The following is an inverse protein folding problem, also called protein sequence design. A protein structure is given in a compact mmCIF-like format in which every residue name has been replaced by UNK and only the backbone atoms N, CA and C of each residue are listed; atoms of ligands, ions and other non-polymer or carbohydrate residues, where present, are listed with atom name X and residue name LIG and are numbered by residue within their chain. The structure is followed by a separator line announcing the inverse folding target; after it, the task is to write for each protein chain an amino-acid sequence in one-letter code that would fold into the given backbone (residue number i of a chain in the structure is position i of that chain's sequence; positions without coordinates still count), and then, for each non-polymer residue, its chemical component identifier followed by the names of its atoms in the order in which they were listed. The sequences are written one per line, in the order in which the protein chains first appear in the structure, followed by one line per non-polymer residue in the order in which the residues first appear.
data_IF_464483747259
#
_entry.id   IF_464483747259
#
_cell.length_a   1.000
_cell.length_b   1.000
_cell.length_c   1.000
_cell.angle_alpha   90.00
_cell.angle_beta   90.00
_cell.angle_gamma   90.00
#
_symmetry.space_group_name_H-M   'P 1'
#
loop_
_entity.id
_entity.type
_entity.pdbx_description
1 polymer ?
#
# COMPACT_ATOMS: atom_id res chain seq x y z
N UNK A 1 5.43 8.75 -7.02
CA UNK A 1 6.20 10.03 -6.39
C UNK A 1 6.50 10.00 -5.22
N UNK A 2 5.44 10.40 -4.20
CA UNK A 2 6.39 11.08 -2.61
C UNK A 2 4.91 10.54 -1.50
N UNK A 3 5.17 10.56 -0.24
CA UNK A 3 4.26 10.88 0.56
C UNK A 3 4.60 11.84 1.12
N UNK A 4 3.97 13.30 1.02
CA UNK A 4 4.07 14.02 2.21
C UNK A 4 3.35 14.28 3.41
N UNK A 5 4.49 14.66 4.81
CA UNK A 5 4.05 14.82 6.54
C UNK A 5 4.03 15.77 6.19
N UNK A 6 2.71 16.96 6.82
CA UNK A 6 2.46 18.01 7.48
C UNK A 6 1.87 18.06 8.86
N UNK A 7 1.85 19.22 9.45
CA UNK A 7 0.74 18.97 10.86
C UNK A 7 -0.51 19.46 10.03
N UNK A 8 -1.28 19.61 10.74
CA UNK A 8 -3.05 20.01 10.95
C UNK A 8 -2.76 21.84 10.17
N UNK A 9 -2.00 22.26 10.58
CA UNK A 9 -2.05 24.08 9.83
C UNK A 9 -1.16 24.02 9.11
N UNK A 10 -1.21 22.99 7.98
CA UNK A 10 0.17 22.96 7.15
C UNK A 10 1.33 23.03 6.74
N UNK A 11 1.92 23.44 8.58
CA UNK A 11 3.72 23.76 8.15
C UNK A 11 4.09 22.33 8.18
N UNK A 12 5.65 22.42 8.29
CA UNK A 12 6.31 21.02 7.87
C UNK A 12 6.68 20.68 9.76
N UNK A 13 6.79 19.13 10.25
CA UNK A 13 7.08 19.00 11.15
C UNK A 13 8.78 18.91 11.26
N UNK A 14 9.22 19.10 12.07
CA UNK A 14 11.11 19.62 12.27
C UNK A 14 11.63 18.30 12.18
N UNK A 15 10.65 17.09 12.70
CA UNK A 15 10.80 15.74 12.76
C UNK A 15 11.14 14.89 11.31
N UNK A 16 10.59 15.77 10.11
CA UNK A 16 10.62 14.97 8.58
C UNK A 16 11.85 14.47 8.31
N UNK A 17 11.68 13.76 7.75
CA UNK A 17 13.20 12.73 7.63
C UNK A 17 14.28 13.64 6.54
N UNK A 18 13.61 15.08 5.86
CA UNK A 18 14.27 15.47 4.57
C UNK A 18 14.22 16.72 5.09
N UNK A 19 13.84 17.35 6.20
CA UNK A 19 14.04 18.74 6.34
C UNK A 19 15.31 19.89 6.32
N UNK A 20 16.53 18.75 6.58
CA UNK A 20 17.74 19.25 6.66
C UNK A 20 18.76 19.05 5.93
N UNK A 21 18.42 18.29 4.86
CA UNK A 21 18.74 17.30 3.17
C UNK A 21 18.67 18.69 2.17
N UNK A 22 20.18 18.56 1.80
CA UNK A 22 20.00 19.57 0.62
C UNK A 22 19.50 18.76 -1.07
N UNK A 23 18.95 19.56 -1.57
CA UNK A 23 18.31 18.74 -2.78
C UNK A 23 17.14 17.67 -2.23
N UNK A 24 16.37 17.85 -1.20
CA UNK A 24 14.45 17.29 -0.75
C UNK A 24 14.16 18.37 -0.35
N UNK A 25 12.64 18.73 -0.70
CA UNK A 25 11.98 19.32 -0.21
C UNK A 25 11.13 18.56 0.90
N UNK A 26 10.91 19.70 2.39
CA UNK A 26 11.22 19.14 3.58
C UNK A 26 9.91 18.46 3.82
N UNK A 27 8.88 18.60 3.25
CA UNK A 27 7.61 18.23 3.58
C UNK A 27 7.63 16.62 3.23
N UNK A 28 8.49 16.09 2.14
CA UNK A 28 8.64 14.78 2.16
C UNK A 28 8.76 13.64 2.90
N UNK A 29 7.94 12.25 3.26
CA UNK A 29 8.04 11.73 4.51
C UNK A 29 8.81 10.30 3.67
N UNK A 30 8.24 9.61 2.71
CA UNK A 30 8.73 8.72 1.67
C UNK A 30 8.75 8.94 0.36
N UNK A 31 9.28 8.24 -0.31
CA UNK A 31 9.48 8.29 -2.01
C UNK A 31 9.67 7.03 -2.85
N UNK A 32 9.66 6.96 -3.71
CA UNK A 32 10.00 5.81 -4.62
C UNK A 32 8.36 5.10 -4.99
N UNK A 33 7.23 5.85 -4.52
CA UNK A 33 5.47 5.68 -5.00
C UNK A 33 5.61 5.78 -6.11
N UNK A 34 4.08 4.70 -6.75
CA UNK A 34 4.00 5.20 -7.99
C UNK A 34 2.41 5.56 -8.06
N UNK A 35 1.35 4.92 -7.21
CA UNK A 35 0.32 5.22 -7.64
C UNK A 35 -0.79 4.95 -6.15
N UNK A 36 -0.12 5.59 -4.80
CA UNK A 36 -1.01 5.37 -3.38
C UNK A 36 -2.39 6.08 -3.53
N UNK A 37 -3.50 4.97 -2.95
CA UNK A 37 -4.72 5.60 -3.02
C UNK A 37 -5.32 5.31 -1.30
N UNK A 38 -4.70 4.46 -0.73
CA UNK A 38 -5.61 4.43 0.75
C UNK A 38 -4.18 4.36 1.63
N UNK A 39 -4.32 5.30 2.94
CA UNK A 39 -3.88 5.29 4.17
C UNK A 39 -4.52 4.92 5.03
N UNK A 40 -3.97 3.94 6.34
CA UNK A 40 -4.45 3.51 7.55
C UNK A 40 -2.99 3.59 8.46
N UNK A 41 -3.57 4.42 9.47
CA UNK A 41 -2.72 3.68 11.00
C UNK A 41 -3.13 2.16 11.90
N UNK A 42 -1.78 1.80 11.59
CA UNK A 42 -2.30 0.52 12.09
C UNK A 42 -2.80 1.58 13.45
N UNK A 43 -3.53 0.42 14.33
CA UNK A 43 -3.86 0.62 16.09
C UNK A 43 -3.38 0.67 16.72
N UNK A 44 -2.46 -1.05 16.67
CA UNK A 44 -1.43 -1.41 17.40
C UNK A 44 0.19 -0.37 17.65
N UNK A 45 0.61 -0.40 16.46
CA UNK A 45 1.84 -0.29 15.84
C UNK A 45 2.30 1.24 16.02
N UNK A 46 1.11 2.21 15.88
CA UNK A 46 0.97 3.51 15.53
C UNK A 46 1.57 3.95 13.66
N UNK A 47 2.57 2.81 12.96
CA UNK A 47 2.82 2.74 11.62
C UNK A 47 1.69 3.02 10.67
N UNK A 48 1.95 3.80 9.67
CA UNK A 48 1.18 4.33 8.84
C UNK A 48 1.37 3.50 7.52
N UNK A 49 0.11 2.50 7.20
CA UNK A 49 0.09 1.93 5.70
C UNK A 49 -0.37 2.85 4.90
N UNK A 50 -0.35 1.72 3.70
CA UNK A 50 -0.64 2.86 2.16
C UNK A 50 -1.19 1.76 1.15
N UNK A 51 -1.93 1.47 0.79
CA UNK A 51 -2.42 0.66 -0.54
C UNK A 51 -1.67 1.38 -1.62
N UNK A 52 -0.91 0.77 -2.85
CA UNK A 52 -0.34 1.51 -4.24
C UNK A 52 -0.86 0.44 -5.10
N UNK A 53 -1.19 1.22 -6.32
CA UNK A 53 -1.29 0.31 -7.22
C UNK A 53 -0.33 -0.23 -8.72
N UNK A 54 0.42 -0.69 -8.82
CA UNK A 54 1.46 -1.46 -9.95
C UNK A 54 -0.14 -1.17 -10.82
N UNK A 55 1.13 -1.25 -12.76
CA UNK A 55 0.41 -0.96 -13.76
C UNK A 55 -0.05 -2.44 -14.25
N UNK A 56 0.84 -3.14 -14.42
CA UNK A 56 0.04 -4.51 -14.77
C UNK A 56 0.33 -5.57 -14.05
N UNK A 57 -0.22 -5.87 -12.90
CA UNK A 57 0.27 -6.47 -11.93
C UNK A 57 0.87 -5.86 -11.17
N UNK A 58 1.41 -6.30 -9.20
CA UNK A 58 2.07 -5.68 -8.52
C UNK A 58 1.13 -4.52 -7.63
N UNK A 59 0.16 -4.51 -7.83
CA UNK A 59 -0.30 -3.81 -6.13
C UNK A 59 -0.08 -4.00 -5.55
N UNK A 60 0.25 -3.06 -4.23
CA UNK A 60 1.35 -3.50 -2.96
C UNK A 60 0.06 -2.87 -1.63
N UNK A 61 0.90 -3.22 -0.60
CA UNK A 61 0.65 -2.88 0.89
C UNK A 61 1.73 -2.20 1.23
N UNK A 62 2.05 -0.78 1.77
CA UNK A 62 3.33 -0.58 2.01
C UNK A 62 3.24 -0.25 3.50
N UNK A 63 3.82 -0.48 4.30
CA UNK A 63 4.27 -0.04 5.86
C UNK A 63 5.12 1.33 5.65
N UNK A 64 4.79 2.60 5.73
CA UNK A 64 5.43 3.83 5.13
C UNK A 64 6.04 4.11 6.61
N UNK A 65 7.70 3.98 6.65
CA UNK A 65 8.96 4.24 6.98
C UNK A 65 9.49 5.48 6.88
N UNK A 66 9.75 6.49 8.10
CA UNK A 66 10.70 7.63 7.47
C UNK A 66 11.75 7.59 6.38
N UNK A 67 11.60 8.32 5.51
CA UNK A 67 13.07 8.83 4.86
C UNK A 67 13.06 7.46 3.85
N UNK A 68 12.37 6.25 3.65
CA UNK A 68 12.60 5.23 2.93
C UNK A 68 12.11 5.62 1.37
N UNK A 69 12.58 4.47 0.52
CA UNK A 69 12.45 4.85 -0.79
C UNK A 69 12.01 3.22 -1.09
N UNK A 70 10.63 3.44 -1.74
CA UNK A 70 9.48 2.22 -2.01
C UNK A 70 9.75 1.96 -3.69
N UNK A 71 10.91 2.14 -4.32
CA UNK A 71 11.18 1.60 -5.46
C UNK A 71 10.98 1.88 -6.58
N UNK A 72 9.99 3.13 -7.13
CA UNK A 72 8.85 3.08 -8.11
C UNK A 72 10.25 3.97 -9.03
N UNK A 73 10.78 3.93 -10.20
CA UNK A 73 10.28 3.20 -10.94
C UNK A 73 11.55 2.23 -11.43
N UNK A 74 12.61 2.10 -10.40
CA UNK A 74 13.50 1.42 -10.87
C UNK A 74 13.60 -0.37 -10.10
N UNK A 75 12.56 -0.64 -9.54
CA UNK A 75 11.93 -1.65 -9.04
C UNK A 75 10.23 -1.60 -9.40
N UNK A 76 9.61 -3.14 -9.34
CA UNK A 76 8.01 -2.92 -9.84
C UNK A 76 7.82 -4.88 -9.87
N UNK A 77 6.93 -5.34 -9.51
CA UNK A 77 6.43 -6.68 -9.48
C UNK A 77 5.12 -6.91 -10.70
N UNK A 78 5.51 -5.19 -11.20
CA UNK A 78 4.47 -5.34 -12.28
C UNK A 78 4.85 -5.62 -13.17
N UNK A 79 4.29 -5.49 -14.72
CA UNK A 79 4.80 -4.78 -16.22
C UNK A 79 3.88 -3.75 -16.62
N UNK A 80 5.12 -3.06 -17.70
CA UNK A 80 4.04 -2.15 -18.50
C UNK A 80 2.45 -2.57 -18.60
N UNK A 81 1.98 -1.96 -19.40
CA UNK A 81 0.93 -2.14 -20.42
C UNK A 81 1.12 -2.91 -21.58
N UNK A 82 2.36 -2.87 -22.29
CA UNK A 82 2.83 -3.25 -23.34
C UNK A 82 3.12 -4.76 -23.17
N UNK A 83 3.23 -5.33 -21.61
CA UNK A 83 3.93 -6.44 -21.37
C UNK A 83 5.10 -6.49 -20.95
N UNK A 84 5.73 -5.52 -20.72
CA UNK A 84 7.25 -5.49 -20.77
C UNK A 84 7.63 -5.37 -19.25
N UNK A 85 8.73 -6.12 -18.92
CA UNK A 85 8.89 -6.16 -17.09
C UNK A 85 9.90 -4.71 -17.34
N UNK A 86 8.98 -4.05 -16.44
CA UNK A 86 9.72 -2.58 -15.47
C UNK A 86 11.10 -2.64 -14.80
N UNK A 87 11.02 -3.85 -14.18
CA UNK A 87 12.68 -4.15 -13.53
C UNK A 87 12.81 -5.60 -13.36
N UNK A 88 13.93 -5.84 -13.60
CA UNK A 88 14.47 -7.53 -13.85
C UNK A 88 13.98 -8.17 -13.06
N UNK A 89 14.52 -7.77 -11.29
CA UNK A 89 14.24 -8.08 -10.39
C UNK A 89 13.11 -6.93 -9.62
N UNK A 90 11.93 -7.59 -8.95
CA UNK A 90 11.40 -7.02 -7.84
C UNK A 90 11.40 -6.00 -6.92
N UNK A 91 12.57 -6.21 -6.49
CA UNK A 91 13.41 -5.99 -5.07
C UNK A 91 14.82 -4.95 -5.58
N UNK A 92 15.55 -4.78 -4.35
CA UNK A 92 17.11 -3.59 -4.97
C UNK A 92 17.30 -3.64 -3.51
N UNK A 93 18.60 -3.90 -2.66
CA UNK A 93 19.11 -3.08 -1.66
C UNK A 93 18.92 -1.93 -1.46
N UNK A 94 18.61 -1.03 -0.27
CA UNK A 94 18.37 -0.11 0.04
C UNK A 94 17.05 0.41 -0.41
N UNK A 95 15.99 -0.10 -1.10
CA UNK A 95 15.00 0.21 -0.72
C UNK A 95 14.00 -0.86 -0.24
N UNK A 96 12.85 -0.32 0.06
CA UNK A 96 11.95 -0.92 0.97
C UNK A 96 10.76 -1.93 0.25
N UNK A 97 10.84 -3.12 1.27
CA UNK A 97 10.30 -3.89 0.09
C UNK A 97 8.53 -3.79 0.48
N UNK A 98 7.62 -4.30 -0.31
CA UNK A 98 6.31 -4.29 0.10
C UNK A 98 5.96 -5.45 0.99
N UNK A 99 4.64 -4.61 2.33
CA UNK A 99 4.49 -5.66 3.16
C UNK A 99 3.38 -7.00 2.03
N UNK A 100 2.63 -6.90 0.95
CA UNK A 100 1.78 -7.09 0.74
C UNK A 100 1.79 -6.75 -0.74
N UNK A 101 1.80 -8.15 -1.78
CA UNK A 101 2.06 -7.60 -3.32
C UNK A 101 0.76 -8.61 -4.07
N UNK A 102 0.06 -7.86 -5.07
CA UNK A 102 -1.24 -8.81 -5.70
C UNK A 102 -0.62 -8.71 -6.77
N UNK A 103 -0.77 -10.37 -7.33
CA UNK A 103 -0.19 -10.90 -8.94
C UNK A 103 -1.23 -12.14 -9.25
N UNK A 104 -2.55 -11.55 -10.08
CA UNK A 104 -2.94 -9.71 -10.68
C UNK A 104 -2.96 -9.18 -9.46
N UNK A 105 -2.79 -8.30 -10.46
CA UNK A 105 -3.67 -6.68 -9.04
C UNK A 105 -4.94 -7.07 -9.17
N UNK A 106 -5.74 -6.42 -8.07
CA UNK A 106 -6.94 -6.29 -7.91
C UNK A 106 -7.54 -4.64 -8.10
N UNK A 107 -6.81 -3.84 -8.26
CA UNK A 107 -6.96 -2.26 -8.60
C UNK A 107 -7.03 -2.03 -6.85
N UNK A 108 -5.87 -1.82 -6.51
CA UNK A 108 -6.00 -1.56 -4.90
C UNK A 108 -6.71 0.23 -4.77
N UNK A 109 -7.88 0.21 -3.99
CA UNK A 109 -8.19 1.25 -3.33
C UNK A 109 -8.29 1.87 -1.97
N UNK A 110 -9.26 2.16 -1.30
CA UNK A 110 -9.13 2.44 0.11
C UNK A 110 -8.74 1.26 0.76
N UNK A 111 -8.38 1.26 2.33
CA UNK A 111 -8.11 0.69 3.45
C UNK A 111 -8.44 0.81 4.83
N UNK A 112 -8.56 0.01 5.71
CA UNK A 112 -8.64 0.53 7.19
C UNK A 112 -8.37 -0.94 7.68
N UNK A 113 -8.09 -0.66 9.22
CA UNK A 113 -7.90 -1.81 10.27
C UNK A 113 -9.37 -1.84 10.93
N UNK A 114 -9.68 -3.24 10.96
CA UNK A 114 -10.66 -2.97 12.20
C UNK A 114 -10.50 -3.36 13.50
N UNK A 115 -11.34 -2.27 13.92
CA UNK A 115 -11.38 -1.39 15.25
C UNK A 115 -12.57 -1.74 16.38
N UNK A 116 -13.30 -2.33 15.39
CA UNK A 116 -14.74 -2.37 15.70
C UNK A 116 -14.50 -3.57 17.27
N UNK A 117 -16.07 -3.82 17.91
CA UNK A 117 -16.02 -4.69 18.51
C UNK A 117 -17.11 -5.87 18.64
N UNK A 118 -17.52 -5.30 17.54
CA UNK A 118 -19.10 -6.63 16.63
C UNK A 118 -18.43 -7.48 16.56
N UNK A 119 -17.33 -7.57 15.64
CA UNK A 119 -16.59 -8.92 15.60
C UNK A 119 -15.26 -9.10 15.64
N UNK A 120 -14.87 -9.86 17.55
CA UNK A 120 -14.13 -9.89 17.73
C UNK A 120 -12.90 -11.00 16.66
N UNK A 121 -13.32 -11.30 15.83
CA UNK A 121 -12.30 -12.56 15.20
C UNK A 121 -12.06 -11.26 13.85
N UNK A 122 -12.09 -10.45 13.95
CA UNK A 122 -11.73 -9.39 12.93
C UNK A 122 -10.50 -8.51 13.13
N UNK A 123 -10.45 -8.46 14.58
CA UNK A 123 -9.63 -7.73 15.43
C UNK A 123 -8.22 -7.80 15.05
N UNK A 124 -7.30 -7.05 14.44
CA UNK A 124 -6.27 -6.79 13.43
C UNK A 124 -6.40 -7.08 12.36
N UNK A 125 -7.33 -7.09 11.93
CA UNK A 125 -7.10 -7.23 10.30
C UNK A 125 -7.68 -6.09 9.54
N UNK A 126 -6.84 -6.35 8.73
CA UNK A 126 -6.73 -4.78 7.47
C UNK A 126 -8.16 -5.35 6.26
N UNK A 127 -8.63 -4.11 5.46
CA UNK A 127 -9.55 -4.55 4.84
C UNK A 127 -9.00 -3.22 3.68
N UNK A 128 -9.46 -3.92 2.60
CA UNK A 128 -8.45 -3.53 1.30
C UNK A 128 -9.81 -3.36 0.30
N UNK A 129 -9.97 -2.30 -0.38
CA UNK A 129 -11.09 -2.70 -1.72
C UNK A 129 -10.14 -2.62 -2.68
N UNK A 130 -10.83 -3.59 -3.69
CA UNK A 130 -10.30 -3.82 -4.47
C UNK A 130 -11.08 -3.57 -6.22
N UNK A 131 -10.87 -2.62 -6.94
CA UNK A 131 -11.59 -2.11 -8.55
C UNK A 131 -12.19 -3.77 -8.86
N UNK A 132 -11.58 -4.74 -9.42
CA UNK A 132 -11.08 -5.80 -10.30
C UNK A 132 -10.06 -6.54 -10.41
N UNK A 133 -10.41 -7.65 -10.60
CA UNK A 133 -8.73 -8.56 -10.11
C UNK A 133 -8.39 -8.71 -11.82
N UNK A 134 -7.19 -8.31 -11.92
CA UNK A 134 -6.64 -8.22 -13.59
C UNK A 134 -7.69 -7.94 -14.14
N UNK A 135 -7.50 -8.32 -15.76
CA UNK A 135 -8.51 -7.80 -16.75
C UNK A 135 -9.99 -7.99 -16.58
N UNK A 136 -10.30 -8.93 -15.74
CA UNK A 136 -11.61 -9.76 -15.25
C UNK A 136 -12.93 -8.32 -15.22
N UNK A 137 -13.77 -8.29 -15.78
CA UNK A 137 -14.97 -7.12 -15.05
C UNK A 137 -15.54 -8.51 -14.35
N UNK A 138 -16.29 -7.68 -13.42
CA UNK A 138 -17.44 -7.56 -12.09
C UNK A 138 -16.28 -8.54 -10.98
N UNK A 139 -15.45 -8.22 -10.68
CA UNK A 139 -14.36 -8.78 -10.04
C UNK A 139 -14.28 -8.36 -9.14
N UNK A 140 -14.90 -6.73 -8.94
CA UNK A 140 -14.65 -5.81 -7.50
C UNK A 140 -15.12 -6.47 -6.62
N UNK A 141 -14.09 -6.18 -5.23
CA UNK A 141 -13.99 -6.97 -4.10
C UNK A 141 -13.55 -6.53 -3.20
N UNK A 142 -14.15 -6.48 -1.47
CA UNK A 142 -13.06 -6.18 -0.33
C UNK A 142 -12.07 -7.46 -0.17
N UNK A 143 -10.75 -7.18 0.19
CA UNK A 143 -10.08 -8.38 1.09
C UNK A 143 -9.83 -7.76 2.45
N UNK A 144 -10.36 -9.13 3.08
CA UNK A 144 -9.74 -9.17 4.67
C UNK A 144 -8.37 -9.78 4.61
N UNK A 145 -7.33 -9.13 4.96
CA UNK A 145 -6.40 -9.36 5.60
C UNK A 145 -5.85 -10.16 6.71
N UNK A 146 -5.63 -11.30 7.11
CA UNK A 146 -5.16 -11.94 8.72
C UNK A 146 -3.50 -11.85 8.98
N UNK A 147 -3.55 -11.50 10.04
CA UNK A 147 -1.70 -11.59 10.11
C UNK A 147 -1.53 -12.29 11.20
N UNK A 148 -0.41 -12.59 11.46
CA UNK A 148 0.06 -13.08 12.71
C UNK A 148 0.72 -11.52 13.29
N UNK A 149 1.16 -12.24 14.58
CA UNK A 149 1.65 -11.10 15.86
C UNK A 149 3.16 -10.18 15.17
N UNK A 150 3.72 -10.61 14.15
CA UNK A 150 4.55 -9.98 13.65
C UNK A 150 4.14 -9.30 12.23
N UNK A 151 3.07 -8.91 12.22
CA UNK A 151 2.27 -8.16 11.30
C UNK A 151 2.58 -8.85 9.61
N UNK A 152 2.86 -10.22 9.77
CA UNK A 152 3.04 -10.61 8.38
C UNK A 152 1.80 -11.51 8.12
N UNK A 153 1.75 -10.99 6.58
CA UNK A 153 0.32 -11.77 6.16
C UNK A 153 0.52 -13.34 6.25
N UNK A 154 -0.69 -13.64 7.05
CA UNK A 154 -1.21 -15.20 7.02
C UNK A 154 -2.18 -15.78 5.98
N UNK A 155 -3.06 -15.02 5.48
CA UNK A 155 -4.19 -14.89 4.57
C UNK A 155 -4.95 -13.76 4.37
N UNK A 156 -5.42 -14.24 2.77
CA UNK A 156 -6.23 -13.24 2.60
C UNK A 156 -8.04 -14.09 2.04
N UNK A 157 -8.98 -13.10 2.03
CA UNK A 157 -10.42 -13.52 2.18
C UNK A 157 -11.12 -12.61 1.35
N UNK A 158 -11.88 -12.96 -0.22
CA UNK A 158 -12.15 -12.18 -0.89
C UNK A 158 -13.79 -11.81 -0.15
N UNK A 159 -14.31 -11.33 -0.45
CA UNK A 159 -15.73 -10.95 0.28
C UNK A 159 -16.16 -9.61 -0.97
N UNK A 160 -17.85 -10.09 -0.79
CA UNK A 160 -18.74 -8.92 -1.67
C UNK A 160 -18.02 -9.25 -3.38
N UNK A 161 -17.24 -10.48 -3.63
CA UNK A 161 -17.45 -10.51 -4.98
C UNK A 161 -18.90 -11.06 -5.70
N UNK A 162 -19.71 -11.43 -4.86
CA UNK A 162 -20.86 -11.54 -5.64
C UNK A 162 -21.82 -10.49 -5.75
N UNK A 163 -21.21 -9.16 -5.44
CA UNK A 163 -22.01 -8.00 -5.89
C UNK A 163 -21.57 -7.40 -7.45
N UNK A 164 -20.63 -8.41 -8.05
CA UNK A 164 -19.95 -7.71 -9.13
C UNK A 164 -19.53 -6.30 -9.54
N UNK A 165 -19.27 -5.42 -8.17
CA UNK A 165 -19.22 -3.84 -8.39
C UNK A 165 -17.76 -3.54 -8.06
N UNK A 166 -17.44 -2.72 -8.47
CA UNK A 166 -16.17 -1.63 -8.31
C UNK A 166 -16.11 -1.13 -6.39
N UNK A 167 -15.09 -1.72 -5.44
CA UNK A 167 -15.14 -1.28 -4.54
C UNK A 167 -14.23 -0.38 -4.32
#
# INVERSE_FOLDING_TARGET
GKIVRLRDDGTIPPDNPFVKRAGYKPGIYTMGHRNGHGLALNPETGEMWQTEQGPSGGDEVNVLRPGRNYGWPIVSFGRDYWGSKISRRPFRTGMEDPSIVWLPSIGLTGMTFYTGNRFPHWQRNLFVGGLREGGVPRTGQIQRIVFNDSWQELRREPMLMELGQRI
#
